data_IF_879147469245
#
_entry.id   IF_879147469245
#
_cell.length_a   1.000
_cell.length_b   1.000
_cell.length_c   1.000
_cell.angle_alpha   90.00
_cell.angle_beta   90.00
_cell.angle_gamma   90.00
#
_symmetry.space_group_name_H-M   'P 1'
#
loop_
_entity.id
_entity.type
_entity.pdbx_description
1 polymer ?
#
# COMPACT_ATOMS: atom_id res chain seq x y z
N UNK A 1 26.91 10.99 -7.88
CA UNK A 1 26.31 11.26 -6.57
C UNK A 1 25.20 10.40 -7.70
N UNK A 2 24.46 9.24 -7.00
CA UNK A 2 23.58 8.46 -6.98
C UNK A 2 22.31 9.37 -6.82
N UNK A 3 21.31 8.85 -8.05
CA UNK A 3 20.60 9.83 -7.85
C UNK A 3 19.72 8.41 -6.97
N UNK A 4 19.10 9.01 -5.50
CA UNK A 4 17.84 8.23 -4.78
C UNK A 4 17.20 8.23 -5.78
N UNK A 5 16.74 6.99 -6.44
CA UNK A 5 15.67 7.00 -7.36
C UNK A 5 14.25 6.76 -6.36
N UNK A 6 13.95 8.03 -5.96
CA UNK A 6 12.51 8.14 -4.80
C UNK A 6 11.41 7.50 -5.79
N UNK A 7 10.77 6.61 -5.33
CA UNK A 7 9.56 6.16 -6.14
C UNK A 7 8.49 6.42 -6.15
N UNK A 8 7.52 7.24 -7.29
CA UNK A 8 6.48 7.63 -7.27
C UNK A 8 5.69 6.86 -6.37
N UNK A 9 4.64 7.91 -5.05
CA UNK A 9 4.03 7.73 -4.52
C UNK A 9 2.75 6.60 -5.17
N UNK A 10 3.05 5.40 -4.77
CA UNK A 10 1.39 4.54 -4.72
C UNK A 10 0.59 4.38 -3.42
N UNK A 11 -0.74 5.40 -3.33
CA UNK A 11 -1.67 4.81 -2.34
C UNK A 11 -1.84 3.87 -1.96
N UNK A 12 -1.25 3.15 -0.75
CA UNK A 12 -1.83 1.62 -0.53
C UNK A 12 -2.35 1.88 0.85
N UNK A 13 -3.46 1.27 1.02
CA UNK A 13 -3.64 0.74 2.63
C UNK A 13 -3.47 -0.86 2.46
N UNK A 14 -2.96 -1.04 3.60
CA UNK A 14 -2.69 -2.26 3.99
C UNK A 14 -3.24 -2.89 5.50
N UNK A 15 -4.64 -3.60 5.82
CA UNK A 15 -4.74 -3.71 7.02
C UNK A 15 -4.77 -4.92 7.37
N UNK A 16 -4.09 -5.09 8.44
CA UNK A 16 -3.59 -6.60 8.99
C UNK A 16 -4.43 -6.98 10.54
N UNK A 17 -5.34 -8.06 9.74
CA UNK A 17 -6.21 -8.65 10.91
C UNK A 17 -5.40 -10.12 11.52
N UNK A 18 -5.16 -9.78 12.90
CA UNK A 18 -4.67 -10.92 13.44
C UNK A 18 -5.18 -10.85 15.03
N UNK A 19 -6.72 -10.36 15.02
CA UNK A 19 -6.74 -10.73 16.33
C UNK A 19 -7.54 -12.48 16.78
N UNK A 20 -7.45 -12.64 15.86
CA UNK A 20 -7.97 -14.10 15.80
C UNK A 20 -6.66 -14.95 15.11
N UNK A 21 -5.41 -14.55 15.37
CA UNK A 21 -4.49 -15.48 14.64
C UNK A 21 -4.28 -16.22 13.50
N UNK A 22 -4.80 -15.21 12.39
CA UNK A 22 -5.34 -15.80 11.24
C UNK A 22 -4.64 -15.45 10.01
N UNK A 23 -3.72 -14.17 10.73
CA UNK A 23 -2.35 -13.96 9.97
C UNK A 23 -2.44 -13.61 8.44
N UNK A 24 -3.89 -13.08 7.83
CA UNK A 24 -4.39 -12.41 7.28
C UNK A 24 -4.33 -10.63 7.05
N UNK A 25 -3.75 -10.40 5.83
CA UNK A 25 -3.69 -9.15 5.58
C UNK A 25 -4.66 -8.52 4.57
N UNK A 26 -5.80 -7.17 4.04
CA UNK A 26 -6.43 -6.75 3.76
C UNK A 26 -5.65 -5.81 3.01
N UNK A 27 -5.63 -5.72 1.42
CA UNK A 27 -5.00 -4.37 1.25
C UNK A 27 -5.29 -3.88 -0.46
N UNK A 28 -4.98 -2.57 -0.92
CA UNK A 28 -5.49 -2.31 -2.01
C UNK A 28 -4.41 -2.59 -3.19
N UNK A 29 -5.13 -3.61 -4.18
CA UNK A 29 -3.82 -3.95 -5.32
C UNK A 29 -4.02 -2.66 -6.14
N UNK A 30 -5.24 -1.98 -6.47
CA UNK A 30 -5.21 -0.45 -7.33
C UNK A 30 -6.55 -0.30 -6.68
N UNK A 31 -5.71 1.21 -6.72
CA UNK A 31 -7.33 2.54 -6.77
C UNK A 31 -7.35 3.20 -7.59
N UNK A 32 -8.67 3.83 -8.06
CA UNK A 32 -9.11 4.23 -9.02
C UNK A 32 -8.42 5.62 -9.20
N UNK A 33 -8.32 6.51 -10.25
CA UNK A 33 -7.55 7.70 -10.71
C UNK A 33 -6.57 7.93 -9.88
N UNK A 34 -5.72 7.05 -9.61
CA UNK A 34 -4.34 7.33 -8.23
C UNK A 34 -3.37 6.84 -9.00
N UNK A 35 -2.29 7.60 -9.33
CA UNK A 35 -0.69 7.19 -9.97
C UNK A 35 -0.64 6.14 -9.37
N UNK A 36 0.41 4.98 -10.01
CA UNK A 36 1.18 3.71 -9.15
C UNK A 36 2.92 4.75 -8.96
N UNK A 37 3.52 3.67 -8.79
CA UNK A 37 4.88 4.46 -8.69
C UNK A 37 5.58 3.74 -9.95
N UNK A 38 5.14 3.52 -11.34
CA UNK A 38 5.83 4.03 -12.28
C UNK A 38 4.86 5.25 -12.96
N UNK A 39 3.64 5.87 -12.35
CA UNK A 39 3.19 7.00 -13.12
C UNK A 39 1.77 6.60 -13.71
N UNK A 40 1.54 5.28 -13.64
CA UNK A 40 0.47 4.75 -14.69
C UNK A 40 -0.73 4.88 -13.58
N UNK A 41 -2.06 5.25 -14.07
CA UNK A 41 -3.16 5.12 -12.98
C UNK A 41 -4.32 4.42 -13.83
N UNK A 42 -5.50 3.90 -13.04
CA UNK A 42 -6.45 3.12 -14.15
C UNK A 42 -7.56 3.16 -13.63
N UNK A 43 -8.76 3.36 -14.61
CA UNK A 43 -9.99 3.71 -14.32
C UNK A 43 -10.81 2.36 -13.18
N UNK A 44 -11.73 2.45 -12.56
CA UNK A 44 -12.29 1.83 -11.94
C UNK A 44 -12.85 0.32 -12.58
N UNK A 45 -13.35 0.42 -14.08
CA UNK A 45 -13.71 -0.27 -15.22
C UNK A 45 -12.01 -1.20 -15.37
N UNK A 46 -10.95 -0.68 -15.57
CA UNK A 46 -9.62 -1.45 -15.91
C UNK A 46 -9.80 -2.40 -14.69
N UNK A 47 -9.50 -1.77 -13.40
CA UNK A 47 -9.41 -2.35 -12.09
C UNK A 47 -9.91 -3.71 -12.09
N UNK A 48 -12.13 -3.58 -12.11
CA UNK A 48 -12.41 -4.36 -12.26
C UNK A 48 -12.25 -5.55 -13.59
N UNK A 49 -11.97 -5.34 -14.35
CA UNK A 49 -11.03 -6.42 -15.19
C UNK A 49 -10.05 -7.20 -14.57
N UNK A 50 -8.87 -6.07 -14.57
CA UNK A 50 -7.85 -6.73 -13.83
C UNK A 50 -8.32 -8.04 -12.49
N UNK A 51 -8.87 -7.05 -11.63
CA UNK A 51 -9.16 -8.29 -10.66
C UNK A 51 -9.87 -9.46 -11.12
N UNK A 52 -11.22 -9.43 -11.86
CA UNK A 52 -11.97 -10.37 -12.88
C UNK A 52 -11.03 -11.78 -13.29
N UNK A 53 -9.65 -10.86 -14.20
CA UNK A 53 -9.32 -11.88 -15.08
C UNK A 53 -7.97 -12.22 -13.65
N UNK A 54 -7.58 -11.87 -12.82
CA UNK A 54 -6.75 -12.22 -12.09
C UNK A 54 -8.02 -13.79 -11.12
N UNK A 55 -9.07 -14.02 -10.74
CA UNK A 55 -9.03 -14.59 -10.49
C UNK A 55 -9.96 -15.97 -11.63
N UNK A 56 -10.16 -15.52 -12.70
CA UNK A 56 -10.50 -16.30 -14.02
C UNK A 56 -9.36 -16.89 -14.57
N UNK A 57 -8.08 -16.29 -14.63
CA UNK A 57 -6.63 -17.11 -14.52
C UNK A 57 -6.49 -17.99 -13.51
N UNK A 58 -6.84 -18.09 -11.92
CA UNK A 58 -6.82 -18.90 -10.68
C UNK A 58 -5.31 -18.74 -10.37
N UNK A 59 -5.27 -17.38 -10.43
CA UNK A 59 -3.63 -16.51 -9.64
C UNK A 59 -3.50 -16.52 -8.23
N UNK A 60 -4.30 -16.78 -7.56
CA UNK A 60 -4.91 -16.75 -6.34
C UNK A 60 -3.70 -17.46 -5.51
N UNK A 61 -2.38 -18.30 -5.54
CA UNK A 61 -1.56 -18.55 -5.02
C UNK A 61 -0.23 -17.80 -5.69
N UNK A 62 -0.35 -16.76 -6.75
CA UNK A 62 0.83 -16.11 -7.27
C UNK A 62 1.41 -14.92 -6.65
N UNK A 63 1.39 -15.00 -5.18
CA UNK A 63 1.68 -13.80 -4.26
C UNK A 63 3.47 -14.06 -4.06
N UNK A 64 4.11 -12.99 -4.60
CA UNK A 64 5.47 -13.00 -4.33
C UNK A 64 6.00 -11.59 -3.30
N UNK A 65 7.21 -11.76 -3.17
CA UNK A 65 7.98 -10.36 -2.61
C UNK A 65 8.84 -9.48 -3.44
N UNK A 66 8.13 -8.31 -3.75
CA UNK A 66 9.16 -7.51 -4.47
C UNK A 66 9.77 -7.77 -5.95
N UNK A 67 8.71 -8.26 -6.24
CA UNK A 67 8.40 -9.03 -7.95
C UNK A 67 9.39 -9.89 -8.58
N UNK A 68 9.75 -10.76 -7.68
CA UNK A 68 11.03 -11.78 -7.83
C UNK A 68 10.93 -12.93 -8.72
N UNK A 69 9.46 -13.19 -8.52
CA UNK A 69 8.59 -14.24 -8.99
C UNK A 69 8.40 -15.39 -8.85
N UNK A 70 8.58 -15.64 -7.60
CA UNK A 70 8.87 -16.36 -6.31
C UNK A 70 7.29 -16.29 -5.68
N UNK A 71 6.54 -17.54 -5.55
CA UNK A 71 5.98 -17.75 -4.81
C UNK A 71 6.09 -17.72 -3.26
N UNK A 72 5.72 -16.83 -2.64
CA UNK A 72 5.67 -16.62 -0.80
C UNK A 72 5.39 -17.78 -0.33
N UNK A 73 4.40 -18.56 -0.61
CA UNK A 73 3.47 -19.26 -0.11
C UNK A 73 2.23 -18.88 0.35
N UNK A 74 2.20 -17.56 0.71
CA UNK A 74 0.73 -16.63 0.65
C UNK A 74 -0.23 -16.80 -0.35
N UNK A 75 -1.53 -16.81 0.00
CA UNK A 75 -2.53 -17.58 -0.94
C UNK A 75 -3.55 -16.23 -0.34
N UNK A 76 -4.56 -16.12 -1.41
CA UNK A 76 -5.40 -15.16 -1.52
C UNK A 76 -6.70 -15.95 -0.89
N UNK A 77 -7.18 -15.51 0.60
CA UNK A 77 -8.66 -15.78 1.10
C UNK A 77 -9.93 -15.21 0.61
N UNK A 78 -9.54 -13.84 0.20
CA UNK A 78 -11.17 -12.83 -0.05
C UNK A 78 -10.26 -11.66 -1.52
N UNK A 79 -11.12 -11.67 -2.59
CA UNK A 79 -10.84 -10.33 -3.41
C UNK A 79 -12.39 -9.93 -3.60
N UNK A 80 -12.17 -8.92 -3.52
CA UNK A 80 -13.46 -8.18 -4.37
C UNK A 80 -12.99 -6.40 -4.60
N UNK A 81 -14.17 -5.49 -4.98
CA UNK A 81 -13.80 -4.10 -5.46
C UNK A 81 -14.49 -3.68 -4.60
N UNK A 82 -14.37 -2.40 -3.65
CA UNK A 82 -15.23 -1.68 -2.84
C UNK A 82 -16.18 -1.16 -3.41
N UNK A 83 -17.36 -1.30 -2.86
CA UNK A 83 -18.72 -0.76 -3.34
C UNK A 83 -18.99 0.49 -2.97
N UNK A 84 -18.65 0.96 -1.75
CA UNK A 84 -19.22 2.58 -0.85
C UNK A 84 -17.92 2.89 -0.70
N UNK A 85 -18.17 4.33 -0.58
CA UNK A 85 -17.02 5.15 -0.19
C UNK A 85 -16.88 5.47 1.17
N UNK A 86 -17.61 4.48 2.31
CA UNK A 86 -17.39 4.63 3.61
C UNK A 86 -17.26 3.30 4.10
N UNK A 87 -16.00 2.69 3.12
CA UNK A 87 -15.61 0.94 3.49
C UNK A 87 -14.67 1.23 4.98
N UNK A 88 -15.49 -0.04 5.80
CA UNK A 88 -15.51 -0.21 7.20
C UNK A 88 -13.56 0.21 7.76
N UNK A 89 -12.74 -0.70 6.52
CA UNK A 89 -11.69 -0.73 6.68
C UNK A 89 -10.83 -0.01 5.79
N UNK A 90 -12.17 1.65 5.72
CA UNK A 90 -11.45 2.81 4.92
C UNK A 90 -10.92 2.87 3.55
N UNK A 91 -10.75 1.44 2.95
CA UNK A 91 -10.52 1.27 1.25
C UNK A 91 -11.37 1.98 0.26
N UNK A 92 -10.57 2.58 -1.10
CA UNK A 92 -11.35 3.40 -0.89
C UNK A 92 -12.20 2.98 -2.43
N UNK A 93 -13.43 3.13 -2.53
CA UNK A 93 -14.29 2.77 -3.64
C UNK A 93 -14.13 2.53 -4.59
N UNK A 94 -13.99 1.71 -5.37
CA UNK A 94 -13.55 0.76 -6.78
C UNK A 94 -12.17 0.39 -6.71
N UNK A 95 -11.74 0.57 -5.68
CA UNK A 95 -10.38 -0.13 -5.47
C UNK A 95 -10.93 -1.66 -5.88
N UNK A 96 -9.72 -2.50 -6.25
CA UNK A 96 -9.35 -3.60 -6.01
C UNK A 96 -8.47 -4.36 -4.81
N UNK A 97 -9.19 -5.24 -3.83
CA UNK A 97 -8.87 -5.28 -2.54
C UNK A 97 -8.55 -6.96 -2.73
N UNK A 98 -7.33 -7.66 -1.77
CA UNK A 98 -7.34 -9.22 -1.78
C UNK A 98 -7.28 -8.62 -0.26
N UNK A 99 -7.93 -10.16 0.18
CA UNK A 99 -7.15 -10.59 1.48
C UNK A 99 -6.52 -11.63 1.23
N UNK A 100 -5.37 -11.81 1.78
CA UNK A 100 -4.38 -12.58 1.71
C UNK A 100 -3.57 -13.57 3.33
N UNK A 101 -4.02 -14.92 2.77
CA UNK A 101 -3.43 -15.07 4.12
C UNK A 101 -1.67 -15.38 4.02
N UNK A 102 -0.96 -15.36 5.14
CA UNK A 102 0.32 -15.29 5.02
C UNK A 102 0.87 -16.39 6.16
N UNK A 103 1.29 -17.55 5.18
CA UNK A 103 1.80 -18.95 5.95
C UNK A 103 3.45 -18.62 6.46
N UNK A 104 4.06 -17.94 6.01
CA UNK A 104 5.45 -17.48 6.30
C UNK A 104 5.60 -16.82 7.48
N UNK A 105 6.37 -17.40 8.42
CA UNK A 105 6.83 -16.20 9.84
C UNK A 105 7.53 -15.02 9.69
N UNK A 106 8.53 -14.97 8.81
CA UNK A 106 9.19 -14.11 8.28
C UNK A 106 8.83 -13.12 7.93
N UNK A 107 7.78 -13.71 6.73
CA UNK A 107 7.20 -12.85 5.84
C UNK A 107 6.05 -12.28 7.23
N UNK A 108 5.57 -12.91 7.77
CA UNK A 108 4.17 -12.12 8.36
C UNK A 108 5.56 -10.96 9.45
N UNK A 109 6.33 -11.48 10.21
CA UNK A 109 6.96 -10.36 11.10
C UNK A 109 7.60 -9.40 10.29
N UNK A 110 7.75 -9.43 8.75
CA UNK A 110 8.08 -8.40 8.27
C UNK A 110 6.88 -7.20 7.85
N UNK A 111 5.26 -8.01 7.67
CA UNK A 111 4.38 -6.98 7.73
C UNK A 111 4.12 -6.37 8.98
N UNK A 112 4.31 -7.35 10.09
CA UNK A 112 3.95 -6.60 11.21
C UNK A 112 5.15 -5.42 11.94
N UNK A 113 6.35 -5.31 11.35
CA UNK A 113 7.38 -4.22 11.58
C UNK A 113 7.07 -3.39 10.61
N UNK A 114 6.38 -3.17 9.36
CA UNK A 114 5.96 -2.73 7.78
C UNK A 114 6.91 -2.63 7.07
N UNK A 115 8.07 -3.46 7.35
CA UNK A 115 9.03 -3.30 6.13
C UNK A 115 8.29 -3.65 4.86
N UNK A 116 7.06 -4.68 4.61
CA UNK A 116 6.64 -5.35 3.88
C UNK A 116 4.92 -4.22 4.27
N UNK A 117 4.31 -3.25 3.09
CA UNK A 117 3.69 -2.03 3.83
C UNK A 117 2.36 -2.37 2.24
N UNK A 118 2.10 -2.70 0.99
CA UNK A 118 1.12 -2.82 0.25
C UNK A 118 1.11 -4.18 -0.72
N UNK A 119 0.10 -4.19 -1.44
CA UNK A 119 0.19 -4.73 -2.48
C UNK A 119 0.62 -4.17 -3.55
N UNK A 120 1.18 -5.06 -4.73
CA UNK A 120 1.78 -4.44 -6.11
C UNK A 120 1.39 -5.35 -7.12
N UNK A 121 0.40 -4.87 -8.79
CA UNK A 121 0.12 -5.43 -9.32
C UNK A 121 1.57 -5.88 -10.58
N UNK A 122 1.97 -6.89 -10.24
CA UNK A 122 3.05 -7.47 -11.43
C UNK A 122 2.53 -7.74 -12.94
N UNK A 123 2.40 -6.45 -13.81
CA UNK A 123 1.83 -6.81 -15.02
C UNK A 123 2.62 -6.13 -16.46
N UNK A 124 2.69 -6.35 -17.20
CA UNK A 124 3.37 -5.98 -18.70
C UNK A 124 2.15 -5.35 -19.71
N UNK A 125 1.83 -4.29 -20.03
CA UNK A 125 0.70 -4.26 -21.45
C UNK A 125 1.95 -4.33 -21.98
N UNK A 126 1.80 -5.20 -23.36
CA UNK A 126 2.48 -5.13 -25.02
C UNK A 126 2.02 -3.55 -25.38
N UNK A 127 2.98 -3.05 -26.21
CA UNK A 127 3.09 -1.70 -26.43
C UNK A 127 2.18 -1.23 -27.56
N UNK A 128 1.86 -2.73 -28.13
CA UNK A 128 0.51 -2.63 -29.27
C UNK A 128 -0.78 -2.40 -28.48
N UNK A 129 -1.15 -2.85 -27.32
CA UNK A 129 -2.40 -2.49 -26.69
C UNK A 129 -2.31 -1.80 -25.52
N UNK A 130 -1.35 -0.75 -25.16
CA UNK A 130 -1.39 0.54 -24.73
C UNK A 130 -2.87 1.21 -24.83
N UNK A 131 -3.65 1.43 -24.30
CA UNK A 131 -4.57 2.72 -25.01
C UNK A 131 -4.26 3.87 -24.95
N UNK A 132 -4.68 4.46 -26.34
CA UNK A 132 -4.34 5.71 -26.21
C UNK A 132 -4.21 6.25 -25.44
N UNK A 133 -2.65 7.10 -25.20
CA UNK A 133 -2.93 7.81 -23.81
C UNK A 133 -3.92 9.12 -23.56
N UNK A 134 -4.82 8.87 -22.43
CA UNK A 134 -5.24 9.95 -22.47
C UNK A 134 -5.12 10.69 -20.75
N UNK A 135 -5.38 11.61 -21.33
CA UNK A 135 -5.15 12.67 -20.34
C UNK A 135 -6.15 13.03 -18.93
N UNK A 136 -5.71 11.89 -17.99
CA UNK A 136 -6.58 12.25 -17.09
C UNK A 136 -6.15 13.01 -15.52
N UNK A 137 -7.43 14.39 -15.36
CA UNK A 137 -7.05 15.24 -14.60
C UNK A 137 -6.71 14.78 -13.51
N UNK A 138 -5.79 14.05 -13.05
CA UNK A 138 -5.65 13.88 -11.25
C UNK A 138 -5.78 15.23 -10.71
N UNK A 139 -6.64 15.43 -9.15
CA UNK A 139 -6.31 16.47 -8.43
C UNK A 139 -4.17 15.79 -7.50
N UNK A 140 -4.16 16.98 -7.51
CA UNK A 140 -2.48 17.00 -7.18
C UNK A 140 -2.88 17.10 -5.60
N UNK A 141 -2.47 15.83 -4.96
CA UNK A 141 -1.86 16.56 -3.48
C UNK A 141 -0.95 17.04 -3.52
N UNK A 142 -0.66 18.36 -2.14
CA UNK A 142 0.21 19.27 -2.11
C UNK A 142 1.16 18.92 -0.88
N UNK A 143 -0.33 18.41 -0.17
CA UNK A 143 0.43 17.66 1.42
C UNK A 143 -0.59 16.78 2.13
N UNK A 144 -0.62 16.06 2.96
CA UNK A 144 -1.27 15.16 3.27
C UNK A 144 -1.37 15.23 5.16
N UNK A 145 -2.24 15.48 6.17
CA UNK A 145 -1.72 15.34 7.29
C UNK A 145 -2.28 14.06 8.21
N UNK A 146 -2.45 13.72 8.67
CA UNK A 146 -2.70 12.55 9.57
C UNK A 146 -2.31 12.07 10.92
N UNK A 147 -3.17 11.03 11.18
CA UNK A 147 -2.31 10.23 12.85
C UNK A 147 -1.85 9.07 11.87
N UNK A 148 -0.84 8.12 12.43
CA UNK A 148 -0.51 7.03 12.02
C UNK A 148 -1.40 6.08 12.16
N UNK A 149 -1.96 5.25 12.31
CA UNK A 149 -1.76 3.87 12.70
C UNK A 149 -1.16 3.36 14.15
N UNK A 150 -2.14 2.58 15.17
CA UNK A 150 -1.01 2.53 16.23
C UNK A 150 -0.09 1.43 15.93
N UNK A 151 1.18 1.65 16.76
CA UNK A 151 2.05 0.45 16.45
C UNK A 151 1.31 -1.05 16.67
N UNK A 152 1.58 -1.76 16.32
CA UNK A 152 1.45 -3.21 16.39
C UNK A 152 2.76 -4.06 17.83
N UNK A 153 3.56 -3.54 17.12
CA UNK A 153 4.84 -4.35 18.07
C UNK A 153 5.83 -2.99 18.37
N UNK A 154 6.63 -3.47 19.37
CA UNK A 154 7.69 -2.36 20.03
C UNK A 154 8.47 -2.47 21.11
N UNK A 155 9.29 -1.50 21.55
CA UNK A 155 9.64 -1.83 23.26
C UNK A 155 8.89 -1.23 24.29
N UNK A 156 8.10 -0.18 23.17
CA UNK A 156 6.95 0.94 24.30
C UNK A 156 5.78 0.38 23.65
N UNK A 157 4.48 1.13 24.88
CA UNK A 157 3.14 0.55 24.82
C UNK A 157 2.75 1.36 23.14
N UNK A 158 1.42 0.37 22.90
CA UNK A 158 0.73 0.83 21.54
C UNK A 158 0.24 2.76 21.70
N UNK A 159 0.92 3.17 20.48
CA UNK A 159 0.47 4.51 20.68
C UNK A 159 0.62 5.09 19.02
N UNK A 160 0.61 6.55 18.79
CA UNK A 160 0.24 7.11 17.41
C UNK A 160 1.12 8.12 17.12
N UNK A 161 1.96 8.57 16.33
CA UNK A 161 2.21 9.96 15.53
C UNK A 161 1.52 10.78 14.78
N UNK A 162 1.70 12.05 14.85
CA UNK A 162 0.86 13.03 13.62
C UNK A 162 1.87 13.22 12.66
N UNK A 163 1.78 13.16 11.21
CA UNK A 163 2.38 12.88 10.30
C UNK A 163 2.33 14.47 9.27
N UNK A 164 2.65 14.72 8.64
CA UNK A 164 2.56 15.96 8.00
C UNK A 164 3.45 15.42 6.55
N UNK A 165 3.30 15.40 5.71
CA UNK A 165 3.35 14.60 4.26
C UNK A 165 3.07 16.01 3.34
N UNK A 166 4.45 16.36 2.80
CA UNK A 166 4.59 16.97 1.05
C UNK A 166 4.66 16.39 0.35
N UNK A 167 4.33 16.46 -1.04
CA UNK A 167 4.78 16.03 -2.26
C UNK A 167 5.67 16.96 -3.59
N UNK A 168 6.64 16.56 -4.12
CA UNK A 168 7.29 17.06 -5.14
C UNK A 168 6.10 17.41 -6.31
N UNK A 169 7.11 18.32 -7.14
CA UNK A 169 6.74 17.98 -8.34
C UNK A 169 6.17 17.09 -9.45
N UNK A 170 6.66 15.81 -8.66
CA UNK A 170 6.36 14.72 -9.23
C UNK A 170 5.91 13.69 -8.80
N UNK A 171 5.05 14.19 -7.76
CA UNK A 171 4.36 13.67 -6.78
C UNK A 171 5.18 12.86 -5.91
N UNK A 172 6.54 12.78 -5.63
CA UNK A 172 7.28 12.48 -4.62
C UNK A 172 7.15 12.65 -3.04
N UNK A 173 7.04 12.03 -2.28
CA UNK A 173 7.02 12.62 -0.65
C UNK A 173 8.44 12.85 -0.88
N UNK A 174 8.33 14.24 -0.51
CA UNK A 174 9.63 15.20 0.29
C UNK A 174 9.74 14.22 1.71
N UNK A 175 11.22 14.27 2.53
CA UNK A 175 11.44 13.37 3.46
C UNK A 175 11.06 14.24 4.41
N UNK A 176 10.19 13.39 5.67
CA UNK A 176 9.89 14.74 6.57
C UNK A 176 9.80 13.24 8.31
N UNK A 177 9.76 13.64 8.76
CA UNK A 177 9.52 13.49 10.39
C UNK A 177 8.49 13.81 11.13
N UNK A 178 7.80 12.71 11.41
CA UNK A 178 6.52 12.59 12.44
C UNK A 178 6.87 13.76 13.20
N UNK A 179 5.91 14.20 14.37
CA UNK A 179 5.48 14.93 15.58
C UNK A 179 6.62 13.87 16.53
N UNK A 180 7.30 14.54 17.83
CA UNK A 180 7.78 13.98 18.74
C UNK A 180 6.46 13.08 19.55
N UNK A 181 6.53 11.78 20.14
CA UNK A 181 5.84 11.38 19.94
C UNK A 181 6.28 10.34 21.84
N UNK A 182 6.11 9.84 22.65
CA UNK A 182 6.86 9.09 23.67
C UNK A 182 8.21 8.85 23.67
N UNK A 183 8.69 10.01 23.80
CA UNK A 183 10.48 9.93 23.04
C UNK A 183 11.19 10.04 22.10
N UNK A 184 10.51 9.98 21.24
CA UNK A 184 11.13 9.86 20.02
C UNK A 184 10.46 9.95 18.69
N UNK A 185 10.72 9.82 17.42
CA UNK A 185 10.00 10.57 15.88
C UNK A 185 10.74 9.29 14.96
N UNK A 186 9.79 9.05 14.14
CA UNK A 186 9.88 8.24 12.74
C UNK A 186 10.27 9.31 11.26
N UNK A 187 11.07 8.79 10.64
CA UNK A 187 11.18 9.39 9.36
C UNK A 187 10.36 8.70 8.59
N UNK A 188 9.80 9.59 7.31
CA UNK A 188 9.04 9.19 6.53
C UNK A 188 9.65 9.56 5.09
N UNK A 189 10.45 8.22 4.75
CA UNK A 189 10.41 8.52 3.23
C UNK A 189 9.85 7.90 2.07
N UNK A 190 8.95 7.12 2.07
CA UNK A 190 8.28 6.25 1.57
C UNK A 190 6.61 6.13 1.66
N UNK A 191 5.52 5.98 0.87
CA UNK A 191 4.33 6.16 0.96
C UNK A 191 4.07 4.74 1.82
N UNK A 192 3.00 4.66 3.15
CA UNK A 192 1.98 4.30 3.51
C UNK A 192 3.61 3.78 4.91
N UNK A 193 4.00 3.64 5.17
CA UNK A 193 4.80 3.23 6.93
C UNK A 193 6.17 4.53 6.52
N UNK A 194 6.35 4.51 8.42
CA UNK A 194 7.43 5.58 8.69
C UNK A 194 8.64 4.31 8.33
N UNK A 195 9.89 4.86 8.70
CA UNK A 195 10.84 4.12 8.50
C UNK A 195 10.99 3.54 10.52
N UNK A 196 11.94 2.25 10.72
CA UNK A 196 12.00 1.92 12.06
C UNK A 196 12.38 2.75 12.71
N UNK A 197 12.36 2.96 13.85
CA UNK A 197 12.74 3.42 15.20
C UNK A 197 12.31 2.87 16.56
N UNK A 198 13.24 2.47 17.29
CA UNK A 198 13.61 2.43 18.41
C UNK A 198 12.31 0.85 18.47
N UNK A 199 13.22 0.10 17.28
CA UNK A 199 12.66 -1.43 16.91
C UNK A 199 10.79 -1.70 16.12
N UNK A 200 10.18 -0.18 16.02
CA UNK A 200 9.01 -0.21 15.91
C UNK A 200 8.64 1.03 14.36
N UNK A 201 8.11 0.64 13.70
CA UNK A 201 7.52 1.80 12.98
C UNK A 201 5.85 1.79 12.63
N UNK A 202 5.15 2.68 12.18
CA UNK A 202 3.98 3.36 12.09
C UNK A 202 3.39 3.26 10.68
N UNK A 203 1.92 2.56 10.45
CA UNK A 203 1.71 2.42 9.29
C UNK A 203 0.34 3.88 9.08
N UNK A 204 0.35 4.38 8.17
CA UNK A 204 -0.23 5.25 7.29
C UNK A 204 -1.24 5.71 6.54
N UNK A 205 -2.57 6.04 6.58
CA UNK A 205 -2.86 5.84 5.13
C UNK A 205 -2.77 7.02 4.46
N UNK A 206 -2.78 7.61 3.53
CA UNK A 206 -2.53 8.02 2.32
C UNK A 206 -4.05 8.78 1.72
N UNK A 207 -5.18 8.26 1.93
CA UNK A 207 -6.56 8.68 1.76
C UNK A 207 -7.33 9.58 2.11
N UNK A 208 -6.89 11.24 1.78
CA UNK A 208 -7.66 12.13 1.99
C UNK A 208 -7.95 12.68 0.71
#
# INVERSE_FOLDING_TARGET
MSEIDTPILEIKKLVVKDDTYEQVVFGEVFAPFRADSQGDAMTDVEIKKAAYNFMKNMRLDNIDVGHNLQKSGSYVVESFIVRHDNDPDGFIKGAWVLGVKVEDKDLWNSILKGEVNGFSLYGRVPPDKVPNKKTVKIQKVTEIKGLTEKSLFGMLPEHTHEFHIKFDDFNRIIPTETNYALGHTHMILQGTSTEESLEHSHRFSLSE
#
